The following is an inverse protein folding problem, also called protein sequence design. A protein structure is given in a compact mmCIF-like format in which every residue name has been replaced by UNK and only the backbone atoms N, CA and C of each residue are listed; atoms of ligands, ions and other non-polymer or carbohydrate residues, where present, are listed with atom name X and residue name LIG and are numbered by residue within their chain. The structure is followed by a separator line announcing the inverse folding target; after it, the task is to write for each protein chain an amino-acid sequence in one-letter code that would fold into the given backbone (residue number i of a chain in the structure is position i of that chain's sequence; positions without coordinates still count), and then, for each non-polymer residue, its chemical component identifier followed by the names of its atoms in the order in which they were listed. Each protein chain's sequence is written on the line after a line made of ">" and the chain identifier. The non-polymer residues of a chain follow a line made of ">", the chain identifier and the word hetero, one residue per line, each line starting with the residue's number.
data_IF_863365629573
#
_entry.id   IF_863365629573
#
_cell.length_a   1.000
_cell.length_b   1.000
_cell.length_c   1.000
_cell.angle_alpha   90.00
_cell.angle_beta   90.00
_cell.angle_gamma   90.00
#
_symmetry.space_group_name_H-M   'P 1'
#
loop_
_entity.id
_entity.type
_entity.pdbx_description
1 polymer ?
#
# COMPACT_ATOMS: atom_id res chain seq x y z
N UNK A 1 -16.41 -37.24 3.58
CA UNK A 1 -14.70 -37.13 3.77
C UNK A 1 -15.04 -35.25 3.61
N UNK A 2 -14.35 -34.85 4.77
CA UNK A 2 -14.06 -33.46 4.58
C UNK A 2 -13.05 -32.75 3.63
N UNK A 3 -12.92 -31.87 2.47
CA UNK A 3 -11.63 -31.68 1.49
C UNK A 3 -10.86 -31.16 2.92
N UNK A 4 -9.53 -31.51 2.12
CA UNK A 4 -8.65 -30.99 2.47
C UNK A 4 -8.39 -29.74 2.68
N UNK A 5 -7.87 -28.49 3.96
CA UNK A 5 -7.36 -27.34 3.51
C UNK A 5 -6.41 -27.25 2.79
N UNK A 6 -7.23 -26.16 1.84
CA UNK A 6 -6.20 -25.39 0.72
C UNK A 6 -5.61 -24.49 1.57
N UNK A 7 -4.16 -24.93 1.11
CA UNK A 7 -3.10 -23.59 2.29
C UNK A 7 -2.81 -22.45 0.91
N UNK A 8 -3.84 -21.35 1.13
CA UNK A 8 -3.49 -20.37 0.33
C UNK A 8 -2.21 -20.01 0.62
N UNK A 9 -1.22 -19.08 -0.37
CA UNK A 9 -0.30 -18.89 -0.44
C UNK A 9 -0.25 -17.30 0.43
N UNK A 10 0.84 -17.17 1.62
CA UNK A 10 0.56 -15.91 2.12
C UNK A 10 1.37 -15.11 1.41
N UNK A 11 0.76 -14.04 0.79
CA UNK A 11 1.42 -12.88 0.28
C UNK A 11 1.97 -12.02 1.37
N UNK A 12 3.31 -11.87 1.54
CA UNK A 12 4.05 -10.64 2.17
C UNK A 12 3.30 -9.37 1.90
N UNK A 13 3.14 -8.29 3.16
CA UNK A 13 2.58 -7.32 3.50
C UNK A 13 3.33 -6.59 3.66
N UNK A 14 3.70 -5.55 3.13
CA UNK A 14 4.35 -4.10 3.89
C UNK A 14 3.34 -2.56 4.27
N UNK A 15 3.39 -2.53 4.65
CA UNK A 15 2.67 -1.42 5.02
C UNK A 15 3.34 -0.11 5.98
N UNK A 16 3.74 1.21 5.36
CA UNK A 16 3.95 2.31 5.19
C UNK A 16 3.37 3.50 6.03
N UNK A 17 3.48 3.62 7.41
CA UNK A 17 2.79 4.37 8.16
C UNK A 17 3.52 5.49 8.72
N UNK A 18 2.88 6.63 8.91
CA UNK A 18 3.73 7.73 9.40
C UNK A 18 2.88 8.84 9.22
N UNK A 19 2.85 10.11 9.84
CA UNK A 19 2.09 11.38 9.63
C UNK A 19 2.22 12.12 8.64
N UNK A 20 0.94 12.69 8.03
CA UNK A 20 0.78 13.75 6.84
C UNK A 20 2.06 14.45 6.48
N UNK A 21 2.61 14.26 5.23
CA UNK A 21 3.72 14.98 4.94
C UNK A 21 4.87 14.54 5.19
N UNK A 22 4.80 13.22 6.39
CA UNK A 22 5.81 12.52 6.27
C UNK A 22 6.76 11.71 4.95
N UNK A 23 6.45 11.76 4.05
CA UNK A 23 7.41 11.28 2.63
C UNK A 23 6.64 10.04 2.60
N UNK A 24 5.70 9.83 2.79
CA UNK A 24 5.62 8.39 2.37
C UNK A 24 5.54 7.68 1.49
N UNK A 25 4.64 8.41 0.57
CA UNK A 25 4.35 8.47 -1.53
C UNK A 25 5.57 8.06 -1.82
N UNK A 26 6.94 8.49 -1.30
CA UNK A 26 8.31 8.05 -2.43
C UNK A 26 8.68 7.10 -1.68
N UNK A 27 8.76 6.58 -0.27
CA UNK A 27 9.39 5.27 0.40
C UNK A 27 8.39 4.29 0.33
N UNK A 28 6.85 4.46 -0.16
CA UNK A 28 6.03 3.14 -0.59
C UNK A 28 6.71 2.99 -2.46
N UNK A 29 7.18 4.11 -3.25
CA UNK A 29 7.40 3.80 -4.55
C UNK A 29 8.61 2.96 -4.47
N UNK A 30 9.92 3.75 -3.87
CA UNK A 30 11.03 3.11 -3.51
C UNK A 30 11.06 1.61 -3.00
N UNK A 31 10.05 1.45 -2.15
CA UNK A 31 10.16 -0.30 -1.81
C UNK A 31 9.53 -0.82 -3.20
N UNK A 32 8.20 -0.47 -3.51
CA UNK A 32 7.98 -1.29 -4.78
C UNK A 32 8.78 -1.30 -5.68
N UNK A 33 9.59 -0.88 -6.30
CA UNK A 33 10.75 -1.09 -7.31
C UNK A 33 11.68 -1.95 -6.33
N UNK A 34 12.05 -1.88 -5.66
CA UNK A 34 13.01 -3.13 -5.06
C UNK A 34 12.85 -4.17 -4.38
N UNK A 35 11.35 -4.21 -4.39
CA UNK A 35 10.62 -5.72 -4.27
C UNK A 35 9.89 -6.43 -4.98
N UNK A 36 9.56 -5.44 -6.13
CA UNK A 36 8.81 -5.61 -7.19
C UNK A 36 7.56 -6.05 -6.96
N UNK A 37 6.87 -5.16 -5.87
CA UNK A 37 5.66 -5.33 -5.93
C UNK A 37 4.83 -3.97 -6.18
N UNK A 38 3.65 -4.22 -5.88
CA UNK A 38 2.20 -2.96 -5.85
C UNK A 38 2.00 -2.47 -4.74
N UNK A 39 1.93 -0.95 -5.17
CA UNK A 39 1.94 -0.51 -3.86
C UNK A 39 -0.10 -0.42 -4.28
N UNK A 40 -0.48 -0.18 -2.91
CA UNK A 40 -2.02 0.08 -2.73
C UNK A 40 -1.99 1.08 -1.48
N UNK A 41 -2.88 2.06 -2.17
CA UNK A 41 -3.36 3.44 -1.48
C UNK A 41 -4.03 3.05 -0.05
N UNK A 42 -3.72 3.55 0.83
CA UNK A 42 -5.14 3.32 2.19
C UNK A 42 -5.30 4.25 2.52
N UNK A 43 -4.96 5.38 2.34
CA UNK A 43 -5.10 6.95 2.65
C UNK A 43 -6.91 7.02 2.43
N UNK A 44 -7.91 7.55 2.89
CA UNK A 44 -9.43 8.03 2.89
C UNK A 44 -8.95 8.86 1.90
N UNK A 45 -8.63 10.48 2.43
CA UNK A 45 -8.14 11.51 1.40
C UNK A 45 -7.68 11.46 0.16
N UNK A 46 -7.00 10.45 0.12
CA UNK A 46 -6.44 10.57 -1.77
C UNK A 46 -7.63 9.88 -2.59
N UNK A 47 -8.34 9.53 -2.34
CA UNK A 47 -10.15 8.66 -3.06
C UNK A 47 -10.50 9.68 -3.49
N UNK A 48 -10.72 10.73 -2.97
CA UNK A 48 -11.64 12.09 -4.16
C UNK A 48 -10.33 12.40 -4.94
N UNK A 49 -11.05 12.28 -6.05
CA UNK A 49 -10.54 12.91 -7.25
C UNK A 49 -10.90 14.09 -7.43
N UNK A 50 -9.42 15.50 -7.58
CA UNK A 50 -9.80 16.61 -7.50
C UNK A 50 -8.89 17.13 -6.50
N UNK A 51 -8.27 16.71 -5.71
CA UNK A 51 -7.37 17.39 -4.56
C UNK A 51 -6.12 16.80 -4.84
N UNK A 52 -5.51 17.49 -6.18
CA UNK A 52 -3.92 17.08 -6.35
C UNK A 52 -3.02 18.22 -6.03
N UNK A 53 -4.02 19.23 -5.30
CA UNK A 53 -2.92 20.46 -4.96
C UNK A 53 -3.16 20.59 -3.46
N UNK A 54 -3.55 19.84 -2.73
CA UNK A 54 -3.70 20.13 -0.93
C UNK A 54 -3.01 19.07 -0.24
N UNK A 55 -2.00 17.86 -0.47
CA UNK A 55 -0.98 17.63 -0.06
C UNK A 55 0.05 17.54 -0.46
N UNK A 56 0.83 18.42 -0.48
CA UNK A 56 2.47 18.40 0.05
C UNK A 56 2.90 18.02 1.56
#
# INVERSE_FOLDING_TARGET
>A
MSPPPTTVPVVPVVAVVGATASGKTGLSLDLAERLGGEVVNTDAMQVYRGMDIGTA
#
